data_IF_999791790996
#
_entry.id   IF_999791790996
#
_cell.length_a   1.000
_cell.length_b   1.000
_cell.length_c   1.000
_cell.angle_alpha   90.00
_cell.angle_beta   90.00
_cell.angle_gamma   90.00
#
_symmetry.space_group_name_H-M   'P 1'
#
loop_
_entity.id
_entity.type
_entity.pdbx_description
1 polymer ?
#
# COMPACT_ATOMS: atom_id res chain seq x y z
N UNK A 1 8.89 -14.42 -38.24
CA UNK A 1 9.33 -14.05 -36.69
C UNK A 1 8.40 -14.16 -35.65
N UNK A 2 7.09 -13.44 -36.15
CA UNK A 2 6.07 -13.78 -35.29
C UNK A 2 5.83 -15.59 -34.49
N UNK A 3 5.77 -16.51 -35.44
CA UNK A 3 5.52 -18.12 -35.29
C UNK A 3 7.23 -18.16 -34.09
N UNK A 4 8.12 -17.47 -34.09
CA UNK A 4 9.07 -17.49 -33.37
C UNK A 4 9.05 -17.22 -32.00
N UNK A 5 8.56 -15.72 -31.57
CA UNK A 5 8.17 -15.41 -30.63
C UNK A 5 7.20 -15.99 -29.47
N UNK A 6 5.80 -16.62 -30.74
CA UNK A 6 4.95 -17.07 -29.84
C UNK A 6 5.51 -18.53 -29.32
N UNK A 7 6.70 -19.61 -29.98
CA UNK A 7 7.03 -20.25 -29.80
C UNK A 7 7.86 -20.05 -28.23
N UNK A 8 8.57 -19.19 -28.11
CA UNK A 8 9.18 -18.79 -27.15
C UNK A 8 8.60 -18.32 -25.76
N UNK A 9 7.25 -17.47 -25.99
CA UNK A 9 6.25 -17.50 -25.06
C UNK A 9 5.66 -18.92 -24.79
N UNK A 10 5.26 -19.65 -25.15
CA UNK A 10 4.70 -20.50 -24.49
C UNK A 10 5.83 -21.72 -24.00
N UNK A 11 7.06 -21.82 -24.65
CA UNK A 11 8.11 -22.64 -23.61
C UNK A 11 8.10 -21.89 -21.97
N UNK A 12 8.64 -20.56 -22.08
CA UNK A 12 8.71 -19.69 -20.73
C UNK A 12 7.01 -20.22 -20.06
N UNK A 13 5.70 -19.95 -20.38
CA UNK A 13 4.57 -20.77 -19.82
C UNK A 13 5.14 -22.02 -19.08
N UNK A 14 6.01 -22.76 -20.36
CA UNK A 14 5.85 -24.42 -19.71
C UNK A 14 6.46 -24.72 -18.49
N UNK A 15 7.67 -23.98 -18.46
CA UNK A 15 8.79 -23.61 -17.46
C UNK A 15 7.90 -22.79 -16.38
N UNK A 16 7.57 -22.08 -16.43
CA UNK A 16 6.81 -21.46 -14.73
C UNK A 16 5.60 -22.56 -14.50
N UNK A 17 4.89 -23.60 -15.39
CA UNK A 17 3.94 -24.25 -14.88
C UNK A 17 4.92 -25.13 -14.18
N UNK A 18 5.92 -26.06 -14.77
CA UNK A 18 6.89 -26.87 -14.07
C UNK A 18 7.68 -26.17 -12.66
N UNK A 19 7.89 -24.82 -12.65
CA UNK A 19 8.52 -24.64 -11.60
C UNK A 19 7.40 -24.27 -10.26
N UNK A 20 6.13 -23.87 -10.61
CA UNK A 20 5.21 -23.75 -9.84
C UNK A 20 4.34 -25.50 -9.36
N UNK A 21 4.22 -25.89 -9.98
CA UNK A 21 4.09 -27.96 -9.70
C UNK A 21 5.53 -28.32 -9.04
N UNK A 22 6.76 -27.95 -9.08
CA UNK A 22 7.39 -28.46 -8.30
C UNK A 22 7.79 -27.37 -6.65
N UNK A 23 7.43 -26.75 -6.88
CA UNK A 23 7.36 -25.76 -5.80
C UNK A 23 6.24 -26.25 -4.12
N UNK A 24 6.62 -27.36 -3.42
CA UNK A 24 5.73 -27.92 -2.21
C UNK A 24 5.58 -27.18 -1.09
N UNK A 25 6.14 -25.98 -1.59
CA UNK A 25 5.81 -24.85 0.05
C UNK A 25 4.50 -24.33 0.34
N UNK A 26 3.91 -25.03 0.97
CA UNK A 26 1.59 -24.94 1.15
C UNK A 26 1.61 -23.53 1.48
N UNK A 27 3.06 -22.65 2.07
CA UNK A 27 2.52 -20.78 2.12
C UNK A 27 2.41 -20.03 0.38
N UNK A 28 2.91 -20.99 -0.57
CA UNK A 28 2.43 -20.37 -1.85
C UNK A 28 1.58 -20.43 -2.46
N UNK A 29 0.77 -21.66 -2.20
CA UNK A 29 -0.25 -22.59 -2.66
C UNK A 29 -1.54 -21.13 -3.27
N UNK A 30 -1.80 -20.40 -2.75
CA UNK A 30 -2.56 -19.37 -3.04
C UNK A 30 -2.44 -18.47 -4.16
N UNK A 31 -0.85 -18.22 -4.15
CA UNK A 31 0.16 -17.57 -5.42
C UNK A 31 -0.01 -18.01 -6.84
N UNK A 32 0.37 -19.28 -6.44
CA UNK A 32 0.40 -20.63 -8.02
C UNK A 32 -0.45 -20.64 -8.31
N UNK A 33 -2.24 -20.14 -7.65
CA UNK A 33 -3.49 -20.87 -7.70
C UNK A 33 -3.63 -19.26 -8.42
N UNK A 34 -3.35 -18.24 -8.04
CA UNK A 34 -3.60 -17.02 -8.94
C UNK A 34 -2.62 -17.36 -10.54
N UNK A 35 -1.23 -17.40 -10.49
CA UNK A 35 -0.41 -17.58 -11.46
C UNK A 35 -1.20 -18.59 -12.34
N UNK A 36 -1.57 -20.14 -12.26
CA UNK A 36 -2.44 -21.13 -13.05
C UNK A 36 -3.51 -20.70 -13.91
N UNK A 37 -4.18 -19.64 -12.71
CA UNK A 37 -5.78 -19.31 -13.05
C UNK A 37 -5.83 -18.47 -14.62
N UNK A 38 -4.37 -17.51 -14.56
CA UNK A 38 -4.45 -16.55 -15.68
C UNK A 38 -4.24 -17.15 -17.02
N UNK A 39 -3.03 -18.80 -16.25
CA UNK A 39 -2.18 -19.16 -17.87
C UNK A 39 -3.51 -20.32 -18.17
N UNK A 40 -4.71 -20.21 -17.19
CA UNK A 40 -5.53 -21.22 -18.03
C UNK A 40 -6.40 -20.75 -18.69
N UNK A 41 -6.17 -19.35 -18.41
CA UNK A 41 -7.29 -18.50 -19.65
C UNK A 41 -6.38 -17.52 -20.52
N UNK A 42 -5.20 -17.98 -20.59
CA UNK A 42 -4.13 -17.56 -22.03
C UNK A 42 -4.98 -16.95 -22.80
N UNK A 43 -5.85 -17.71 -24.08
CA UNK A 43 -6.54 -17.59 -25.27
C UNK A 43 -7.22 -15.96 -24.96
N UNK A 44 -7.78 -15.35 -23.67
CA UNK A 44 -8.23 -14.41 -23.05
C UNK A 44 -7.77 -13.33 -23.11
N UNK A 45 -6.69 -13.89 -22.30
CA UNK A 45 -5.54 -12.65 -22.24
C UNK A 45 -4.43 -11.92 -23.41
N UNK A 46 -4.51 -13.16 -24.04
CA UNK A 46 -3.44 -12.92 -25.75
C UNK A 46 -4.61 -11.75 -26.74
N UNK A 47 -6.01 -12.46 -26.46
CA UNK A 47 -6.96 -11.60 -27.52
C UNK A 47 -7.65 -10.01 -26.50
N UNK A 48 -6.88 -10.20 -25.50
CA UNK A 48 -7.88 -9.04 -24.94
C UNK A 48 -7.13 -7.54 -24.65
N UNK A 49 -7.70 -6.58 -23.91
CA UNK A 49 -7.20 -5.68 -23.47
C UNK A 49 -5.49 -5.70 -23.07
N UNK A 50 -5.51 -6.78 -21.98
CA UNK A 50 -4.26 -7.02 -21.79
C UNK A 50 -3.14 -7.94 -22.58
N UNK A 51 -3.53 -8.29 -23.65
CA UNK A 51 -2.79 -8.68 -24.70
C UNK A 51 -0.87 -8.47 -25.14
N UNK A 52 -1.05 -6.78 -24.44
CA UNK A 52 0.11 -6.42 -24.45
C UNK A 52 1.37 -7.10 -23.54
N UNK A 53 0.68 -6.20 -22.25
CA UNK A 53 1.04 -7.05 -20.75
C UNK A 53 1.33 -8.83 -20.50
N UNK A 54 0.20 -9.74 -20.96
CA UNK A 54 0.49 -11.03 -21.37
C UNK A 54 1.48 -11.57 -21.82
N UNK A 55 2.07 -11.12 -22.78
CA UNK A 55 3.41 -11.04 -23.72
C UNK A 55 4.52 -11.20 -23.17
N UNK A 56 4.66 -9.66 -22.18
CA UNK A 56 5.65 -9.63 -21.81
C UNK A 56 5.21 -10.72 -20.22
N UNK A 57 4.47 -11.00 -19.66
CA UNK A 57 4.15 -11.73 -18.78
C UNK A 57 5.55 -12.96 -18.40
N UNK A 58 5.26 -14.02 -19.64
CA UNK A 58 5.96 -15.08 -19.62
C UNK A 58 7.57 -14.60 -19.05
N UNK A 59 8.23 -13.60 -19.82
CA UNK A 59 9.45 -13.35 -19.71
C UNK A 59 9.95 -12.88 -18.09
N UNK A 60 9.37 -12.22 -17.25
CA UNK A 60 8.78 -11.04 -16.53
C UNK A 60 8.84 -12.46 -15.43
N UNK A 61 8.09 -12.79 -15.37
CA UNK A 61 7.77 -14.50 -14.28
C UNK A 61 8.83 -15.55 -14.89
N UNK A 62 9.52 -15.93 -15.56
CA UNK A 62 10.37 -16.78 -15.44
C UNK A 62 11.82 -15.93 -14.63
N UNK A 63 12.20 -14.89 -14.87
CA UNK A 63 13.04 -13.90 -14.23
C UNK A 63 12.98 -13.83 -13.14
N UNK A 64 11.31 -13.84 -12.13
CA UNK A 64 11.23 -14.15 -10.91
C UNK A 64 11.46 -15.69 -10.40
N UNK A 65 11.50 -16.42 -11.00
CA UNK A 65 12.27 -17.81 -10.60
C UNK A 65 13.42 -18.11 -9.70
N UNK A 66 13.71 -18.60 -8.24
CA UNK A 66 14.82 -19.21 -7.37
C UNK A 66 14.86 -17.79 -6.48
N UNK A 67 14.17 -16.65 -7.19
CA UNK A 67 14.16 -15.82 -6.36
C UNK A 67 13.53 -15.65 -4.71
N UNK A 68 14.13 -15.13 -3.48
CA UNK A 68 13.29 -14.77 -2.13
C UNK A 68 11.86 -14.25 -2.95
N UNK A 69 10.75 -15.26 -2.43
CA UNK A 69 9.41 -14.62 -2.56
C UNK A 69 8.65 -15.18 -3.98
N UNK A 70 9.64 -15.52 -5.19
CA UNK A 70 9.01 -15.79 -6.60
C UNK A 70 7.91 -15.78 -6.55
N UNK A 71 7.10 -16.34 -5.81
CA UNK A 71 5.50 -17.30 -5.88
C UNK A 71 4.68 -16.33 -5.67
N UNK A 72 5.15 -15.59 -5.01
CA UNK A 72 3.85 -14.33 -4.22
C UNK A 72 4.14 -13.02 -5.51
N UNK A 73 5.79 -12.81 -5.81
CA UNK A 73 5.65 -11.89 -6.62
C UNK A 73 4.98 -12.22 -8.23
N UNK A 74 5.06 -13.60 -8.73
CA UNK A 74 4.43 -14.02 -9.98
C UNK A 74 2.84 -14.09 -10.07
N UNK A 75 2.38 -14.66 -9.14
CA UNK A 75 0.72 -14.87 -8.49
C UNK A 75 0.39 -13.21 -8.18
N UNK A 76 0.97 -12.30 -7.66
CA UNK A 76 0.60 -11.10 -7.75
C UNK A 76 0.64 -10.54 -8.80
N UNK A 77 1.49 -10.74 -9.65
CA UNK A 77 1.81 -9.94 -11.08
C UNK A 77 0.98 -10.60 -11.79
N UNK A 78 0.03 -12.08 -12.04
CA UNK A 78 -0.45 -12.62 -12.83
C UNK A 78 -2.04 -12.09 -12.37
N UNK A 79 -2.44 -11.88 -11.12
CA UNK A 79 -3.50 -11.17 -10.75
C UNK A 79 -3.62 -9.89 -10.92
N UNK A 80 -2.51 -8.95 -10.97
CA UNK A 80 -2.77 -7.81 -11.76
C UNK A 80 -2.92 -7.28 -13.18
N UNK A 81 -2.59 -8.34 -14.19
CA UNK A 81 -3.41 -8.57 -15.42
C UNK A 81 -4.28 -9.25 -15.42
N UNK A 82 -4.76 -9.67 -14.36
CA UNK A 82 -6.35 -10.56 -14.91
C UNK A 82 -6.77 -9.28 -14.18
N UNK A 83 -6.96 -8.60 -13.03
CA UNK A 83 -7.99 -7.83 -12.67
C UNK A 83 -7.96 -6.21 -13.66
N UNK A 84 -6.90 -6.27 -14.42
CA UNK A 84 -6.93 -5.17 -14.77
C UNK A 84 -7.43 -5.52 -17.02
N UNK A 85 -7.13 -6.62 -17.13
CA UNK A 85 -7.81 -6.36 -18.12
C UNK A 85 -8.85 -7.84 -18.63
N UNK A 86 -8.79 -8.62 -17.70
CA UNK A 86 -9.85 -9.50 -17.82
C UNK A 86 -11.37 -9.19 -16.87
N UNK A 87 -10.73 -8.71 -15.50
CA UNK A 87 -11.79 -8.34 -14.31
C UNK A 87 -13.05 -9.38 -14.35
N UNK A 88 -12.70 -10.66 -13.95
CA UNK A 88 -13.67 -11.67 -13.79
C UNK A 88 -13.90 -11.80 -12.58
N UNK A 89 -14.36 -12.84 -12.27
CA UNK A 89 -14.82 -13.26 -10.50
C UNK A 89 -14.13 -13.69 -9.98
N UNK A 90 -13.15 -14.87 -11.04
CA UNK A 90 -11.68 -15.39 -10.56
C UNK A 90 -11.05 -14.38 -9.95
N UNK A 91 -10.68 -13.37 -11.09
CA UNK A 91 -9.80 -11.95 -10.38
C UNK A 91 -9.47 -11.68 -9.22
N UNK A 92 -11.02 -11.68 -8.73
CA UNK A 92 -11.46 -10.71 -7.70
C UNK A 92 -11.13 -11.48 -6.30
N UNK A 93 -11.91 -12.90 -6.36
CA UNK A 93 -11.73 -13.71 -5.55
C UNK A 93 -9.93 -14.30 -5.62
N UNK A 94 -9.39 -14.61 -6.42
CA UNK A 94 -7.73 -15.00 -6.51
C UNK A 94 -7.14 -13.24 -5.27
N UNK A 95 -7.60 -11.95 -5.88
CA UNK A 95 -6.62 -10.89 -5.13
C UNK A 95 -7.19 -11.11 -3.54
N UNK A 96 -8.59 -11.24 -3.45
CA UNK A 96 -9.21 -11.63 -1.84
C UNK A 96 -8.52 -12.67 -1.14
N UNK A 97 -8.18 -13.91 -1.93
CA UNK A 97 -7.11 -14.94 -1.15
C UNK A 97 -6.18 -14.32 -1.28
N UNK A 98 -5.12 -13.34 -2.08
CA UNK A 98 -4.17 -13.09 -1.69
C UNK A 98 -4.03 -12.24 -0.51
N UNK A 99 -4.87 -11.28 -0.30
CA UNK A 99 -4.77 -10.56 0.69
C UNK A 99 -5.30 -11.26 1.65
N UNK A 100 -5.84 -11.87 2.00
CA UNK A 100 -6.06 -13.08 3.18
C UNK A 100 -5.07 -13.63 3.43
N UNK A 101 -3.99 -14.31 2.60
CA UNK A 101 -3.26 -14.78 3.30
C UNK A 101 -1.65 -14.28 3.50
N UNK A 102 -1.47 -12.96 2.37
CA UNK A 102 -0.47 -12.32 2.62
C UNK A 102 -0.41 -11.06 2.83
N UNK A 103 -1.61 -10.34 3.68
CA UNK A 103 -2.46 -8.95 3.84
C UNK A 103 -2.18 -8.12 2.39
N UNK A 104 -3.54 -7.16 3.00
CA UNK A 104 -3.64 -5.87 1.72
C UNK A 104 -2.20 -5.61 1.38
N UNK A 105 -1.50 -4.78 2.82
CA UNK A 105 -0.38 -4.32 2.51
C UNK A 105 0.97 -4.57 1.56
N UNK A 106 1.13 -6.20 1.74
CA UNK A 106 2.19 -6.63 0.92
C UNK A 106 1.42 -7.02 -0.05
N UNK A 107 0.39 -7.26 -0.60
CA UNK A 107 -0.04 -7.67 -2.21
C UNK A 107 0.06 -6.08 -2.93
N UNK A 108 -0.51 -4.76 -2.39
CA UNK A 108 -0.18 -3.86 -3.27
C UNK A 108 1.07 -3.50 -3.17
N UNK A 109 1.68 -3.47 -2.16
CA UNK A 109 3.09 -3.00 -2.80
C UNK A 109 3.60 -3.96 -3.69
N UNK A 110 3.86 -4.98 -3.86
CA UNK A 110 4.18 -5.68 -4.81
C UNK A 110 3.73 -5.71 -5.73
N UNK A 111 2.03 -5.33 -6.03
CA UNK A 111 1.36 -4.76 -7.73
C UNK A 111 2.28 -3.34 -7.84
N UNK A 112 2.44 -2.84 -6.66
CA UNK A 112 3.18 -1.44 -7.29
C UNK A 112 4.42 -1.31 -8.06
N UNK A 113 5.27 -2.73 -7.37
CA UNK A 113 6.84 -2.47 -7.64
C UNK A 113 6.63 -3.60 -8.98
N UNK A 114 6.03 -4.35 -9.28
CA UNK A 114 5.73 -5.11 -10.37
C UNK A 114 4.88 -4.60 -11.94
N UNK A 115 4.67 -3.44 -11.58
CA UNK A 115 4.05 -2.33 -12.27
C UNK A 115 4.66 -1.80 -13.63
N UNK A 116 5.70 -1.17 -13.44
CA UNK A 116 7.24 -0.82 -14.43
C UNK A 116 7.75 -2.23 -15.07
N UNK A 117 7.49 -3.28 -14.48
CA UNK A 117 8.11 -4.93 -14.69
C UNK A 117 7.26 -4.97 -16.00
N UNK A 118 6.21 -4.62 -15.90
CA UNK A 118 4.99 -4.85 -17.18
C UNK A 118 4.92 -3.91 -18.28
N UNK A 119 5.43 -3.03 -17.93
CA UNK A 119 5.58 -1.81 -19.74
C UNK A 119 4.59 -1.12 -19.82
N UNK A 120 3.68 -1.10 -18.53
CA UNK A 120 2.32 -0.62 -18.66
C UNK A 120 2.51 0.97 -19.21
N UNK A 121 1.80 1.69 -19.96
CA UNK A 121 2.49 3.05 -21.12
C UNK A 121 1.91 3.96 -20.10
N UNK A 122 2.39 5.34 -20.41
CA UNK A 122 2.48 6.67 -19.17
C UNK A 122 1.60 7.16 -19.56
N UNK A 123 -0.05 6.47 -20.61
CA UNK A 123 -1.06 6.94 -20.47
C UNK A 123 -2.51 6.47 -19.12
N UNK A 124 -2.13 5.27 -18.45
CA UNK A 124 -3.06 4.56 -18.05
C UNK A 124 -1.88 3.45 -17.53
N UNK A 125 -1.55 3.39 -16.61
CA UNK A 125 -0.75 2.16 -15.92
C UNK A 125 -1.45 1.32 -15.64
N UNK A 126 -1.36 -0.03 -15.58
CA UNK A 126 -2.29 -1.75 -15.40
C UNK A 126 -2.52 -1.29 -14.03
N UNK A 127 -1.73 -0.86 -13.06
CA UNK A 127 -2.31 -0.88 -11.68
C UNK A 127 -3.50 0.53 -11.31
N UNK A 128 -3.42 1.11 -12.41
CA UNK A 128 -4.16 2.55 -12.21
C UNK A 128 -5.63 1.30 -12.77
N UNK A 129 -6.44 0.39 -13.88
CA UNK A 129 -6.84 -0.01 -14.15
C UNK A 129 -7.46 -1.00 -13.45
N UNK A 130 -6.61 -1.53 -12.70
CA UNK A 130 -7.26 -2.63 -11.58
C UNK A 130 -7.36 -1.79 -10.44
N UNK A 131 -6.74 -0.88 -10.08
CA UNK A 131 -7.91 0.17 -8.77
C UNK A 131 -9.14 0.67 -9.52
N UNK A 132 -9.13 1.15 -10.41
CA UNK A 132 -10.35 1.31 -11.03
C UNK A 132 -11.77 -0.10 -10.82
N UNK A 133 -11.14 -1.17 -11.27
CA UNK A 133 -11.86 -2.41 -11.14
C UNK A 133 -12.28 -2.39 -9.66
N UNK A 134 -11.15 -2.62 -8.94
CA UNK A 134 -10.66 -2.64 -7.48
C UNK A 134 -12.28 -1.85 -6.62
N UNK A 135 -12.20 -0.42 -7.11
CA UNK A 135 -13.13 0.51 -7.01
C UNK A 135 -14.91 0.15 -6.77
N UNK A 136 -15.18 -0.70 -7.77
CA UNK A 136 -16.69 -1.22 -7.89
C UNK A 136 -17.32 -2.19 -7.26
N UNK A 137 -17.34 -2.04 -6.14
CA UNK A 137 -17.82 -2.89 -4.72
C UNK A 137 -19.27 -3.72 -5.27
N UNK A 138 -20.03 -3.05 -5.57
CA UNK A 138 -21.16 -3.71 -5.77
C UNK A 138 -21.12 -4.53 -7.02
N UNK A 139 -20.18 -3.72 -8.01
CA UNK A 139 -20.06 -5.00 -9.60
C UNK A 139 -19.44 -6.04 -9.11
N UNK A 140 -18.18 -5.79 -7.83
CA UNK A 140 -17.68 -7.33 -7.44
C UNK A 140 -18.18 -8.19 -6.93
N UNK A 141 -19.59 -7.57 -6.10
CA UNK A 141 -20.06 -8.28 -5.06
C UNK A 141 -21.61 -9.32 -5.93
N UNK A 142 -21.84 -8.41 -7.47
CA UNK A 142 -22.67 -9.20 -7.75
C UNK A 142 -21.84 -10.43 -8.99
N UNK A 143 -20.59 -9.99 -9.48
CA UNK A 143 -20.01 -11.10 -10.31
C UNK A 143 -19.47 -12.59 -9.61
N UNK A 144 -19.16 -12.07 -8.09
CA UNK A 144 -19.11 -13.47 -7.82
C UNK A 144 -20.20 -14.03 -7.31
N UNK A 145 -20.65 -13.51 -6.59
CA UNK A 145 -21.72 -14.34 -6.70
C UNK A 145 -22.95 -14.68 -7.54
N UNK A 146 -22.90 -14.56 -9.09
CA UNK A 146 -23.19 -14.98 -10.15
C UNK A 146 -21.90 -16.14 -10.48
N UNK A 147 -21.07 -16.33 -9.74
CA UNK A 147 -19.49 -17.10 -9.78
C UNK A 147 -20.35 -18.31 -8.69
N UNK A 148 -21.17 -18.16 -8.28
CA UNK A 148 -21.68 -19.17 -7.25
C UNK A 148 -21.27 -19.41 -5.47
N UNK A 149 -20.64 -17.87 -5.22
CA UNK A 149 -20.61 -16.64 -3.97
C UNK A 149 -21.68 -17.17 -3.50
N UNK A 150 -21.69 -16.73 -1.76
CA UNK A 150 -22.89 -16.39 -1.19
C UNK A 150 -22.86 -15.04 -0.92
N UNK A 151 -23.99 -14.64 -0.04
CA UNK A 151 -23.95 -13.01 -0.33
C UNK A 151 -22.94 -12.18 0.62
N UNK A 152 -22.75 -12.95 2.00
CA UNK A 152 -21.44 -13.01 3.26
C UNK A 152 -20.49 -12.45 2.38
N UNK A 153 -19.98 -14.17 1.70
CA UNK A 153 -19.14 -14.20 1.01
C UNK A 153 -18.23 -13.42 -0.11
N UNK A 154 -19.32 -12.80 -0.90
CA UNK A 154 -19.33 -11.76 -1.93
C UNK A 154 -18.79 -10.49 -1.07
N UNK A 155 -19.28 -9.98 -0.04
CA UNK A 155 -19.23 -8.38 0.45
C UNK A 155 -17.98 -8.61 1.23
N UNK A 156 -17.25 -9.69 1.28
CA UNK A 156 -15.65 -10.17 2.42
C UNK A 156 -14.71 -9.81 0.69
N UNK A 157 -15.48 -10.32 -0.75
CA UNK A 157 -14.43 -10.48 -1.47
C UNK A 157 -13.89 -9.06 -2.22
N UNK A 158 -15.37 -8.45 -2.44
CA UNK A 158 -15.73 -6.99 -2.72
C UNK A 158 -14.38 -6.29 -1.53
N UNK A 159 -15.02 -5.98 -0.24
CA UNK A 159 -14.21 -5.44 0.71
C UNK A 159 -12.81 -5.75 0.88
N UNK A 160 -12.10 -6.77 0.54
CA UNK A 160 -10.81 -6.86 0.57
C UNK A 160 -10.34 -6.46 -1.03
N UNK A 161 -10.71 -6.97 -1.97
CA UNK A 161 -10.06 -6.29 -3.23
C UNK A 161 -10.14 -4.65 -2.87
N UNK A 162 -11.47 -3.70 -2.91
CA UNK A 162 -11.22 -2.71 -2.61
C UNK A 162 -10.41 -2.43 -1.40
N UNK A 163 -9.92 -2.48 -0.42
CA UNK A 163 -8.56 -2.59 0.38
C UNK A 163 -7.27 -2.62 -0.42
N UNK A 164 -7.16 -4.13 -1.02
CA UNK A 164 -5.97 -3.88 -1.55
C UNK A 164 -5.36 -2.64 -2.81
N UNK A 165 -6.99 -2.67 -3.23
CA UNK A 165 -6.60 -0.99 -4.62
C UNK A 165 -6.70 -0.01 -3.73
N UNK A 166 -6.77 0.26 -2.65
CA UNK A 166 -6.49 1.44 -1.77
C UNK A 166 -5.07 1.58 -1.27
N UNK A 167 -4.38 0.62 -0.68
CA UNK A 167 -3.15 0.14 -0.19
C UNK A 167 -2.44 0.51 -1.89
N UNK A 168 -2.46 0.13 -2.85
CA UNK A 168 -1.93 0.59 -4.15
C UNK A 168 -1.45 1.28 -4.14
N UNK A 169 -2.76 2.54 -4.42
CA UNK A 169 -2.98 4.00 -4.53
C UNK A 169 -1.82 4.77 -2.88
N UNK A 170 -2.11 3.98 -1.66
CA UNK A 170 -1.19 4.38 -0.92
C UNK A 170 0.47 4.22 -1.04
N UNK A 171 0.39 2.93 -1.92
CA UNK A 171 2.01 2.34 -2.44
C UNK A 171 2.98 3.24 -2.81
N UNK A 172 2.58 4.11 -3.97
CA UNK A 172 3.05 4.92 -4.29
C UNK A 172 2.85 6.98 -4.08
N UNK A 173 2.14 6.90 -2.83
CA UNK A 173 1.86 8.25 -2.28
C UNK A 173 3.46 8.95 -1.82
N UNK A 174 3.86 10.10 -2.81
CA UNK A 174 4.56 10.60 -2.31
C UNK A 174 4.20 12.06 -1.53
N UNK A 175 4.44 12.60 -0.71
CA UNK A 175 3.80 13.85 0.11
C UNK A 175 4.88 15.00 -0.09
N UNK A 176 6.12 15.07 -0.59
CA UNK A 176 6.83 15.78 -1.69
C UNK A 176 6.18 16.29 -2.99
N UNK A 177 5.52 15.56 -3.87
CA UNK A 177 5.14 15.44 -5.29
C UNK A 177 3.47 15.35 -4.72
N UNK A 178 3.13 16.74 -4.55
CA UNK A 178 1.55 17.41 -4.36
C UNK A 178 0.27 17.33 -5.92
N UNK A 179 -0.38 16.96 -6.17
CA UNK A 179 -1.61 17.12 -7.30
C UNK A 179 -1.85 18.53 -6.96
N UNK A 180 -2.54 19.34 -8.17
CA UNK A 180 -2.86 20.48 -7.91
C UNK A 180 -4.10 20.43 -7.05
N UNK A 181 -4.55 21.80 -6.21
CA UNK A 181 -5.70 21.35 -5.04
C UNK A 181 -6.87 21.89 -6.07
N UNK A 182 -8.01 20.94 -6.04
CA UNK A 182 -9.24 20.84 -6.29
C UNK A 182 -10.47 22.11 -5.75
N UNK A 183 -11.09 22.52 -6.54
CA UNK A 183 -12.06 23.42 -5.83
C UNK A 183 -13.46 23.23 -6.54
N UNK A 184 -13.96 21.99 -7.16
CA UNK A 184 -15.12 21.93 -8.27
C UNK A 184 -14.97 20.27 -7.97
N UNK A 185 -16.63 19.82 -8.08
CA UNK A 185 -16.72 18.51 -8.30
C UNK A 185 -16.49 18.01 -9.71
N UNK A 186 -16.56 18.75 -10.57
CA UNK A 186 -16.11 18.42 -11.77
C UNK A 186 -14.35 18.23 -11.99
N UNK A 187 -13.62 18.39 -11.46
CA UNK A 187 -12.58 18.83 -11.18
C UNK A 187 -12.22 17.10 -10.57
N UNK A 188 -12.82 16.88 -9.83
CA UNK A 188 -12.54 15.83 -8.61
C UNK A 188 -13.24 14.71 -9.79
N UNK A 189 -14.17 14.94 -10.33
CA UNK A 189 -14.62 13.78 -11.46
C UNK A 189 -13.62 13.64 -12.48
N UNK A 190 -13.22 14.71 -12.85
CA UNK A 190 -11.89 14.55 -13.99
C UNK A 190 -10.88 13.68 -13.65
N UNK A 191 -10.12 14.39 -12.36
CA UNK A 191 -8.74 13.64 -11.66
C UNK A 191 -9.21 12.01 -11.74
N UNK A 192 -10.47 11.83 -11.13
CA UNK A 192 -10.77 10.41 -10.45
C UNK A 192 -10.92 9.53 -11.78
N UNK A 193 -11.86 9.61 -12.59
CA UNK A 193 -12.35 8.85 -13.75
C UNK A 193 -11.28 8.56 -14.59
N UNK A 194 -10.33 9.82 -14.99
CA UNK A 194 -9.26 9.61 -16.26
C UNK A 194 -8.04 10.41 -15.60
N UNK A 195 -7.64 10.77 -14.49
CA UNK A 195 -6.17 11.05 -14.44
C UNK A 195 -5.11 9.89 -13.67
N UNK A 196 -6.14 8.71 -13.34
CA UNK A 196 -5.11 7.44 -13.30
C UNK A 196 -4.58 7.12 -11.56
N UNK A 197 -3.87 6.67 -11.37
CA UNK A 197 -2.82 6.54 -10.38
C UNK A 197 -2.26 8.01 -9.96
N UNK A 198 -1.89 8.65 -10.99
CA UNK A 198 -0.87 10.03 -10.61
C UNK A 198 -1.52 10.77 -10.15
N UNK A 199 -2.82 10.80 -11.21
CA UNK A 199 -3.61 12.40 -10.07
C UNK A 199 -4.29 11.80 -8.70
N UNK A 200 -4.62 10.27 -8.21
CA UNK A 200 -5.16 10.03 -7.07
C UNK A 200 -3.96 10.11 -6.17
N UNK A 201 -3.12 9.43 -6.67
CA UNK A 201 -1.42 10.06 -5.47
C UNK A 201 -1.11 11.37 -5.25
N UNK A 202 -0.97 12.57 -6.35
CA UNK A 202 -1.11 13.97 -5.79
C UNK A 202 -2.44 14.36 -5.11
N UNK A 203 -3.46 13.78 -4.96
CA UNK A 203 -4.40 14.39 -4.10
C UNK A 203 -4.01 13.80 -2.52
N UNK A 204 -4.15 12.34 -2.95
CA UNK A 204 -3.30 12.08 -1.39
C UNK A 204 -2.13 12.66 -0.86
N UNK A 205 -1.12 12.83 -1.72
CA UNK A 205 0.25 13.39 -1.17
C UNK A 205 -0.02 15.12 -0.52
N UNK A 206 -1.48 15.46 -0.68
CA UNK A 206 -1.79 16.89 -0.09
C UNK A 206 -2.46 16.45 1.52
N UNK A 207 -2.85 15.43 1.09
CA UNK A 207 -3.39 15.10 2.48
C UNK A 207 -2.02 14.85 3.48
N UNK A 208 -1.41 13.60 2.69
CA UNK A 208 -0.07 13.10 3.50
C UNK A 208 1.03 14.14 4.02
N UNK A 209 1.17 15.42 3.16
CA UNK A 209 1.37 16.53 3.68
C UNK A 209 1.23 16.93 4.96
N UNK A 210 -0.31 17.16 4.93
CA UNK A 210 -0.72 17.44 6.55
C UNK A 210 -2.16 17.14 6.74
N UNK A 211 -2.33 16.03 6.95
CA UNK A 211 -4.00 15.09 7.76
C UNK A 211 -5.00 16.13 8.31
N UNK A 212 -4.22 17.07 8.82
CA UNK A 212 -5.07 18.33 9.58
C UNK A 212 -5.77 19.36 8.40
N UNK A 213 -5.48 19.63 7.45
CA UNK A 213 -5.38 20.61 7.05
C UNK A 213 -6.68 20.69 6.57
N UNK A 214 -7.69 21.98 6.27
CA UNK A 214 -8.92 21.86 5.33
C UNK A 214 -8.93 20.99 4.81
N UNK A 215 -8.54 21.29 3.35
CA UNK A 215 -8.38 20.75 2.17
C UNK A 215 -8.61 18.81 2.27
N UNK A 216 -8.42 18.23 3.81
CA UNK A 216 -8.92 17.05 3.73
C UNK A 216 -10.63 17.00 3.64
N UNK A 217 -11.31 18.17 4.22
CA UNK A 217 -12.88 17.72 4.64
C UNK A 217 -13.13 18.70 2.87
N UNK A 218 -12.61 19.42 2.65
CA UNK A 218 -13.03 19.83 1.28
C UNK A 218 -13.09 19.29 -0.04
N UNK A 219 -11.94 18.27 -0.32
CA UNK A 219 -12.56 17.78 -1.17
C UNK A 219 -12.86 16.32 -1.12
N UNK A 220 -13.37 15.96 0.40
CA UNK A 220 -13.80 14.57 0.29
C UNK A 220 -15.48 15.40 -0.10
N UNK A 221 -16.18 16.30 0.84
CA UNK A 221 -17.54 17.15 0.29
C UNK A 221 -17.50 17.41 -1.38
N UNK A 222 -16.41 17.59 -2.04
CA UNK A 222 -16.60 17.69 -3.72
C UNK A 222 -16.30 16.43 -3.92
N UNK A 223 -15.59 15.38 -3.56
CA UNK A 223 -15.98 14.12 -3.76
C UNK A 223 -17.33 13.30 -3.67
N UNK A 224 -18.28 13.70 -2.78
CA UNK A 224 -19.50 13.31 -2.36
C UNK A 224 -20.41 14.27 -3.08
N UNK A 225 -20.43 15.58 -3.42
CA UNK A 225 -21.07 16.54 -4.51
C UNK A 225 -20.98 15.97 -5.75
N UNK A 226 -19.66 15.15 -6.05
CA UNK A 226 -19.63 14.35 -7.72
C UNK A 226 -20.58 12.99 -7.79
N UNK A 227 -20.78 12.32 -6.47
CA UNK A 227 -21.44 11.21 -6.15
C UNK A 227 -20.36 10.04 -6.59
N UNK A 228 -19.25 10.10 -5.80
CA UNK A 228 -17.66 9.38 -5.70
C UNK A 228 -17.36 8.45 -4.29
N UNK A 229 -18.34 7.68 -4.11
CA UNK A 229 -18.41 7.00 -2.67
C UNK A 229 -17.08 6.63 -2.33
N UNK A 230 -16.35 5.76 -3.35
CA UNK A 230 -15.40 5.03 -2.94
C UNK A 230 -13.93 5.94 -2.99
N UNK A 231 -14.28 7.18 -3.37
CA UNK A 231 -13.07 8.30 -3.07
C UNK A 231 -13.24 8.80 -1.73
N UNK A 232 -14.49 9.07 -1.32
CA UNK A 232 -15.19 9.71 0.41
C UNK A 232 -14.25 9.24 1.09
N UNK A 233 -14.75 7.87 1.11
CA UNK A 233 -14.15 6.16 1.67
C UNK A 233 -12.37 6.56 1.71
N UNK A 234 -11.92 6.45 0.68
CA UNK A 234 -10.63 6.38 0.26
C UNK A 234 -9.89 7.85 0.82
N UNK A 235 -10.08 9.20 1.15
CA UNK A 235 -10.18 9.52 1.46
C UNK A 235 -9.91 9.87 2.85
N UNK A 236 -11.25 9.16 3.14
CA UNK A 236 -11.17 9.45 4.64
C UNK A 236 -10.38 8.52 5.78
N UNK A 237 -9.64 7.37 4.78
CA UNK A 237 -8.91 6.00 5.00
C UNK A 237 -7.63 6.85 5.30
N UNK A 238 -7.29 7.60 4.12
CA UNK A 238 -6.00 8.32 4.08
C UNK A 238 -5.66 8.98 5.01
N UNK A 239 -6.29 10.26 5.23
CA UNK A 239 -6.24 11.31 6.33
C UNK A 239 -5.81 10.51 7.87
N UNK A 240 -6.57 9.02 8.26
CA UNK A 240 -6.28 7.82 9.24
C UNK A 240 -5.29 7.56 9.60
N UNK A 241 -4.80 7.00 8.57
CA UNK A 241 -3.37 6.20 8.09
C UNK A 241 -2.42 7.69 8.19
N UNK A 242 -2.71 8.91 8.18
CA UNK A 242 -1.45 9.58 7.75
C UNK A 242 -1.12 10.40 9.22
N UNK A 243 -2.69 10.34 9.88
CA UNK A 243 -2.42 10.75 11.14
C UNK A 243 -2.00 10.37 12.07
N UNK A 244 -2.10 8.64 11.88
CA UNK A 244 -1.67 7.80 12.69
C UNK A 244 -0.04 7.26 13.01
N UNK A 245 0.55 8.15 11.42
CA UNK A 245 1.71 7.65 11.54
C UNK A 245 2.86 9.13 11.72
N UNK A 246 2.03 10.21 11.45
CA UNK A 246 2.10 11.71 12.05
C UNK A 246 2.24 11.39 13.52
N UNK A 247 1.26 10.93 14.69
CA UNK A 247 1.37 10.84 15.80
C UNK A 247 2.76 10.00 16.34
N UNK A 248 2.47 8.63 15.56
CA UNK A 248 3.88 7.69 15.75
C UNK A 248 5.36 8.26 16.14
N UNK A 249 5.83 9.25 14.84
CA UNK A 249 6.75 9.80 14.29
C UNK A 249 6.96 11.39 15.30
N UNK A 250 5.97 11.68 15.52
CA UNK A 250 6.04 12.91 16.68
C UNK A 250 6.43 12.19 17.94
N UNK A 251 5.79 11.18 18.50
CA UNK A 251 6.30 10.30 19.47
C UNK A 251 7.64 9.88 19.64
N UNK A 252 8.78 8.98 18.40
CA UNK A 252 9.67 9.07 18.15
C UNK A 252 10.63 10.04 18.60
N UNK A 253 10.06 11.65 17.70
CA UNK A 253 10.97 13.05 17.85
C UNK A 253 10.70 13.04 19.38
N UNK A 254 9.85 12.86 19.68
CA UNK A 254 9.88 13.27 21.88
C UNK A 254 11.15 12.31 22.30
N UNK A 255 10.90 10.68 22.08
CA UNK A 255 11.71 10.11 22.49
C UNK A 255 12.85 10.31 22.69
N UNK A 256 13.49 10.36 21.09
CA UNK A 256 14.72 10.45 20.48
C UNK A 256 15.14 12.14 21.46
N UNK A 257 14.76 12.91 21.24
CA UNK A 257 14.53 14.34 22.39
C UNK A 257 15.35 14.02 23.66
N UNK A 258 14.55 13.06 24.13
CA UNK A 258 14.85 12.59 25.69
C UNK A 258 16.09 12.05 25.56
N UNK A 259 16.32 11.17 24.54
CA UNK A 259 17.67 10.43 24.88
C UNK A 259 18.88 11.45 24.23
N UNK A 260 18.54 11.93 23.35
CA UNK A 260 19.77 13.25 23.30
C UNK A 260 20.00 14.28 24.65
N UNK A 261 18.95 14.57 25.61
CA UNK A 261 18.96 15.35 26.71
C UNK A 261 19.73 14.43 27.87
N UNK A 262 19.61 13.39 27.96
CA UNK A 262 19.65 12.28 28.97
C UNK A 262 21.06 12.15 28.52
N UNK A 263 21.96 12.24 27.02
CA UNK A 263 22.88 11.58 27.01
C UNK A 263 24.39 12.92 26.89
N UNK A 264 23.88 14.47 26.55
CA UNK A 264 24.25 15.05 26.79
C UNK A 264 24.50 15.99 28.21
N UNK A 265 23.64 15.54 29.69
CA UNK A 265 23.50 15.60 30.88
C UNK A 265 24.71 15.06 31.20
N UNK A 266 25.58 13.48 30.43
CA UNK A 266 26.23 12.58 31.09
C UNK A 266 26.05 11.94 32.24
N UNK A 267 24.76 11.73 32.89
CA UNK A 267 24.34 10.79 33.62
C UNK A 267 23.59 9.69 33.08
N UNK A 268 23.71 8.86 34.31
CA UNK A 268 23.44 7.77 34.55
C UNK A 268 21.43 8.01 33.95
N UNK A 269 20.60 6.88 33.24
CA UNK A 269 19.08 7.44 33.56
C UNK A 269 18.68 7.36 34.98
N UNK A 270 19.24 6.26 35.57
CA UNK A 270 18.97 6.39 36.84
C UNK A 270 18.76 7.50 37.80
N UNK A 271 19.96 8.41 37.41
CA UNK A 271 20.41 9.34 38.36
C UNK A 271 19.39 10.65 37.16
N UNK A 272 19.69 10.94 36.13
CA UNK A 272 18.46 11.97 35.33
C UNK A 272 17.18 12.00 35.88
N UNK A 273 16.75 10.37 36.00
CA UNK A 273 15.65 9.88 36.51
C UNK A 273 15.11 10.78 38.00
N UNK A 274 16.23 10.81 38.71
CA UNK A 274 16.30 11.20 40.07
C UNK A 274 16.46 12.85 40.04
N UNK A 275 16.64 13.07 39.51
CA UNK A 275 16.70 14.63 39.03
C UNK A 275 15.48 15.51 38.62
N UNK A 276 14.56 14.37 37.62
CA UNK A 276 13.59 14.74 37.05
C UNK A 276 12.08 15.20 38.59
N UNK A 277 12.67 14.10 39.49
CA UNK A 277 11.97 14.03 40.24
C UNK A 277 10.45 12.63 39.82
N UNK A 278 11.33 11.56 39.14
CA UNK A 278 10.43 10.28 38.77
C UNK A 278 11.53 8.99 38.58
N UNK A 279 10.95 8.23 38.51
CA UNK A 279 11.35 6.50 38.24
C UNK A 279 12.14 6.65 37.39
N UNK A 280 12.85 5.39 37.53
CA UNK A 280 13.89 5.42 36.16
C UNK A 280 13.30 4.64 35.09
N UNK A 281 12.39 3.62 35.22
CA UNK A 281 11.02 2.72 35.14
C UNK A 281 10.53 3.36 34.11
N UNK A 282 9.83 4.67 34.73
CA UNK A 282 8.97 5.96 34.32
C UNK A 282 9.81 7.10 32.74
N UNK A 283 11.14 6.87 33.29
CA UNK A 283 11.68 7.76 32.26
C UNK A 283 11.95 6.70 31.12
N UNK A 284 12.10 5.51 31.48
CA UNK A 284 12.53 4.41 30.78
C UNK A 284 11.32 4.29 29.29
N UNK A 285 10.21 4.63 30.00
CA UNK A 285 8.92 4.58 28.89
C UNK A 285 8.91 5.71 27.92
N UNK A 286 9.57 6.84 28.18
CA UNK A 286 9.45 8.38 27.54
C UNK A 286 10.76 7.72 26.74
N UNK A 287 11.55 7.97 26.70
CA UNK A 287 13.30 7.20 26.18
C UNK A 287 12.59 6.13 25.33
N UNK A 288 11.96 5.08 25.20
CA UNK A 288 11.73 3.99 24.47
C UNK A 288 10.32 4.36 23.73
N UNK A 289 10.07 5.68 23.63
CA UNK A 289 8.73 6.08 22.95
C UNK A 289 6.97 5.62 22.86
N UNK A 290 7.16 4.62 24.37
CA UNK A 290 5.96 4.37 25.13
C UNK A 290 4.88 5.36 25.52
N UNK A 291 5.34 6.24 25.42
CA UNK A 291 4.32 7.15 26.75
C UNK A 291 5.39 8.41 26.37
N UNK A 292 4.38 9.56 25.52
CA UNK A 292 4.85 11.14 25.68
C UNK A 292 4.30 11.66 26.98
N UNK A 293 5.65 12.05 27.32
CA UNK A 293 5.40 12.92 28.25
C UNK A 293 4.67 14.26 28.37
N UNK A 294 3.81 14.81 29.20
CA UNK A 294 3.80 16.22 29.16
C UNK A 294 4.56 16.94 29.03
N UNK A 295 3.78 18.17 28.29
CA UNK A 295 4.56 19.40 28.12
C UNK A 295 5.34 20.25 29.24
N UNK A 296 4.86 19.83 30.47
CA UNK A 296 5.45 20.36 31.66
C UNK A 296 7.00 19.38 31.99
N UNK A 297 6.53 18.00 31.67
CA UNK A 297 7.62 17.62 31.94
C UNK A 297 8.60 17.54 30.90
N UNK A 298 8.51 18.18 29.83
CA UNK A 298 9.31 18.18 28.58
C UNK A 298 10.27 19.54 28.86
N UNK A 299 9.76 20.44 29.46
CA UNK A 299 10.30 21.82 30.20
C UNK A 299 11.32 21.39 30.90
N UNK A 300 10.96 20.25 32.29
CA UNK A 300 11.87 19.85 33.18
C UNK A 300 12.81 19.42 32.62
N UNK A 301 12.91 18.11 31.79
CA UNK A 301 13.67 17.36 30.52
C UNK A 301 14.76 18.29 30.51
N UNK A 302 14.46 19.39 29.74
CA UNK A 302 15.38 20.50 29.21
C UNK A 302 16.24 21.03 29.89
N UNK A 303 15.89 21.52 31.53
CA UNK A 303 16.57 22.25 32.42
C UNK A 303 17.44 21.43 32.93
N UNK A 304 16.92 20.12 33.35
CA UNK A 304 17.44 19.19 34.20
C UNK A 304 18.90 18.86 33.19
N UNK A 305 18.57 18.55 31.85
CA UNK A 305 20.06 18.24 30.98
C UNK A 305 20.62 19.78 30.86
N UNK A 306 20.29 21.04 30.93
CA UNK A 306 20.84 22.64 30.68
C UNK A 306 21.79 22.50 32.00
N UNK A 307 21.18 22.60 33.37
CA UNK A 307 21.52 22.52 34.46
C UNK A 307 22.98 21.90 34.94
N UNK A 308 22.92 20.16 34.39
CA UNK A 308 23.81 19.35 34.56
C UNK A 308 25.47 19.88 33.80
N UNK A 309 25.00 20.23 32.47
CA UNK A 309 26.60 20.43 31.44
C UNK A 309 26.65 21.52 32.00
N UNK A 310 26.12 22.54 32.40
CA UNK A 310 26.18 24.22 32.80
C UNK A 310 27.38 23.51 34.30
N UNK A 311 27.03 22.74 35.05
CA UNK A 311 27.89 22.50 36.05
C UNK A 311 29.40 21.74 35.59
N UNK A 312 28.65 20.62 34.51
CA UNK A 312 29.92 20.07 34.28
C UNK A 312 31.44 20.81 33.52
N UNK A 313 31.05 21.92 32.92
CA UNK A 313 31.75 22.62 32.04
C UNK A 313 32.41 23.95 33.11
N UNK A 314 32.28 23.80 34.34
CA UNK A 314 32.80 24.91 35.29
C UNK A 314 33.95 24.15 36.34
N UNK A 315 34.76 22.80 35.64
CA UNK A 315 35.37 22.43 36.72
C UNK A 315 36.68 21.91 35.43
#
# INVERSE_FOLDING_TARGET
MESSLAGASAARLARLRAAVEADDDPNNRVAHAATLGLIGRAGRADAGDCSEMWGIFPAAAVHQIGQPGWAVRVGVMANLIGLAGLGEAEDFIAVSRLAKRYGYRLVATVQNAIDPLLGSAELMPLASSAVAAMSLTDRIALLVREAGLDADEAGEVAHRAYQVGFWLVMAGVDPDRPGPVLTTPDQVAMAWDHGGMPAWRGQLAIIAANPWAPYCAEVRDLAAAAGRTAAVHALEECAKVYRTRFERRERELVAREIRELVAISGLSQREFASMLGTSASRLSTYVNGLVTPSATLMVRIRRVSEFVRDRGSVT
#
